data_IF_339783362097
#
_entry.id   IF_339783362097
#
_cell.length_a   1.000
_cell.length_b   1.000
_cell.length_c   1.000
_cell.angle_alpha   90.00
_cell.angle_beta   90.00
_cell.angle_gamma   90.00
#
_symmetry.space_group_name_H-M   'P 1'
#
loop_
_entity.id
_entity.type
_entity.pdbx_description
1 polymer ?
#
# COMPACT_ATOMS: atom_id res chain seq x y z
N UNK A 1 -45.41 -45.18 41.77
CA UNK A 1 -45.86 -43.90 40.99
C UNK A 1 -45.19 -42.89 40.55
N UNK A 2 -44.24 -42.33 40.25
CA UNK A 2 -44.04 -41.17 39.52
C UNK A 2 -43.53 -41.30 38.57
N UNK A 3 -44.11 -40.38 37.53
CA UNK A 3 -44.21 -40.02 36.02
C UNK A 3 -42.81 -38.85 36.00
N UNK A 4 -41.68 -38.90 35.26
CA UNK A 4 -40.78 -38.35 34.63
C UNK A 4 -40.97 -37.83 33.43
N UNK A 5 -41.11 -36.32 33.50
CA UNK A 5 -41.27 -35.89 31.75
C UNK A 5 -39.88 -35.59 31.57
N UNK A 6 -39.47 -35.76 30.16
CA UNK A 6 -37.96 -35.31 29.61
C UNK A 6 -38.38 -33.86 28.80
N UNK A 7 -37.38 -33.32 29.00
CA UNK A 7 -37.46 -31.85 28.68
C UNK A 7 -36.14 -32.46 27.07
N UNK A 8 -37.18 -31.53 25.96
CA UNK A 8 -36.02 -31.59 24.94
C UNK A 8 -35.27 -30.49 24.89
N UNK A 9 -34.07 -31.00 24.94
CA UNK A 9 -32.84 -29.46 24.97
C UNK A 9 -32.59 -29.19 23.19
N UNK A 10 -33.12 -28.75 22.23
CA UNK A 10 -32.77 -28.06 21.11
C UNK A 10 -31.39 -27.66 21.05
N UNK A 11 -30.62 -27.91 20.79
CA UNK A 11 -28.94 -26.83 20.17
C UNK A 11 -28.89 -26.66 18.70
N UNK A 12 -29.32 -25.39 18.21
CA UNK A 12 -29.06 -24.34 17.34
C UNK A 12 -28.00 -23.40 17.67
N UNK A 13 -26.92 -24.06 17.41
CA UNK A 13 -25.39 -23.34 17.28
C UNK A 13 -25.25 -22.50 15.89
N UNK A 14 -25.93 -22.03 15.82
CA UNK A 14 -25.18 -20.94 14.33
C UNK A 14 -24.54 -19.85 14.95
N UNK A 15 -22.85 -20.67 14.77
CA UNK A 15 -22.27 -19.71 15.00
C UNK A 15 -21.74 -18.58 13.44
N UNK A 16 -22.45 -17.47 13.93
CA UNK A 16 -22.29 -16.29 12.80
C UNK A 16 -21.03 -15.81 12.67
N UNK A 17 -19.79 -16.20 12.03
CA UNK A 17 -18.99 -14.93 11.86
C UNK A 17 -18.98 -13.92 11.63
N UNK A 18 -18.87 -12.84 12.36
CA UNK A 18 -18.87 -11.73 12.71
C UNK A 18 -17.56 -10.90 11.88
N UNK A 19 -17.30 -10.73 10.74
CA UNK A 19 -16.30 -10.35 9.91
C UNK A 19 -16.03 -8.74 11.22
N UNK A 20 -15.17 -9.04 11.92
CA UNK A 20 -14.61 -7.81 12.75
C UNK A 20 -14.29 -6.88 11.33
N UNK A 21 -14.70 -5.76 11.59
CA UNK A 21 -14.22 -4.78 10.56
C UNK A 21 -13.36 -3.92 11.47
N UNK A 22 -11.66 -4.32 10.90
CA UNK A 22 -10.59 -3.99 11.47
C UNK A 22 -10.31 -2.34 11.62
N UNK A 23 -11.08 -1.83 12.49
CA UNK A 23 -10.61 -0.05 12.29
C UNK A 23 -9.08 -0.09 12.96
N UNK A 24 -7.95 0.57 12.17
CA UNK A 24 -7.31 0.66 12.84
C UNK A 24 -6.89 1.35 13.73
N UNK A 25 -5.77 1.84 14.68
CA UNK A 25 -6.04 2.21 16.00
C UNK A 25 -6.07 3.65 16.39
N UNK A 26 -6.40 4.06 15.03
CA UNK A 26 -6.51 5.62 15.14
C UNK A 26 -8.18 6.38 14.73
N UNK A 27 -8.84 5.47 14.86
CA UNK A 27 -10.69 6.05 14.69
C UNK A 27 -11.51 5.66 13.48
N UNK A 28 -12.57 5.94 13.17
CA UNK A 28 -13.26 6.10 11.83
C UNK A 28 -12.65 6.80 10.60
N UNK A 29 -13.46 6.41 9.22
CA UNK A 29 -12.55 7.04 8.45
C UNK A 29 -12.71 9.19 8.59
N UNK A 30 -11.60 9.37 8.08
CA UNK A 30 -11.81 10.95 7.57
C UNK A 30 -11.58 11.25 5.94
N UNK A 31 -12.82 11.21 5.92
CA UNK A 31 -13.37 11.98 4.33
C UNK A 31 -13.01 13.19 3.76
N UNK A 32 -12.04 13.36 2.50
CA UNK A 32 -11.45 14.24 2.13
C UNK A 32 -12.66 15.05 1.35
N UNK A 33 -11.99 15.93 1.38
CA UNK A 33 -12.60 17.28 0.63
C UNK A 33 -13.38 17.18 -0.44
N UNK A 34 -13.09 15.78 -1.32
CA UNK A 34 -13.41 15.63 -2.62
C UNK A 34 -15.00 14.49 -2.78
N UNK A 35 -15.44 14.46 -1.22
CA UNK A 35 -16.13 13.54 -1.06
C UNK A 35 -17.79 14.33 -1.40
N UNK A 36 -18.56 13.79 -1.73
CA UNK A 36 -19.79 14.28 -2.23
C UNK A 36 -20.06 14.95 -3.22
N UNK A 37 -18.56 15.38 -3.96
CA UNK A 37 -18.52 15.66 -5.13
C UNK A 37 -19.30 14.64 -6.33
N UNK A 38 -19.82 14.97 -7.19
CA UNK A 38 -20.13 14.26 -8.44
C UNK A 38 -18.71 14.63 -9.30
N UNK A 39 -18.91 12.91 -9.95
CA UNK A 39 -17.63 12.64 -10.93
C UNK A 39 -18.57 12.43 -12.23
N UNK A 40 -17.49 12.52 -13.47
CA UNK A 40 -17.96 12.38 -14.87
C UNK A 40 -16.77 11.47 -15.69
N UNK A 41 -15.57 10.90 -14.52
CA UNK A 41 -14.86 10.03 -15.04
C UNK A 41 -15.34 8.99 -15.12
N UNK A 42 -15.11 8.19 -16.28
CA UNK A 42 -14.98 7.20 -16.44
C UNK A 42 -14.76 5.96 -15.06
N UNK A 43 -15.24 4.94 -14.50
CA UNK A 43 -15.57 4.07 -13.88
C UNK A 43 -14.57 2.80 -14.41
N UNK A 44 -13.67 2.52 -13.62
CA UNK A 44 -12.86 0.79 -14.05
C UNK A 44 -12.00 1.06 -14.66
N UNK A 45 -11.24 2.51 -15.56
CA UNK A 45 -10.38 2.59 -16.04
C UNK A 45 -9.70 3.70 -15.94
N UNK A 46 -8.46 3.49 -16.78
CA UNK A 46 -7.49 4.47 -16.39
C UNK A 46 -7.26 6.12 -16.84
N UNK A 47 -7.77 6.62 -16.27
CA UNK A 47 -7.99 8.45 -16.64
C UNK A 47 -6.41 9.15 -16.82
N UNK A 48 -6.25 9.73 -17.69
CA UNK A 48 -5.17 10.27 -17.57
C UNK A 48 -4.88 11.75 -17.31
N UNK A 49 -4.32 12.23 -16.39
CA UNK A 49 -4.25 13.66 -15.72
C UNK A 49 -2.72 14.00 -15.71
N UNK A 50 -2.46 15.68 -15.76
CA UNK A 50 -1.14 16.22 -15.50
C UNK A 50 -1.14 16.93 -14.16
N UNK A 51 0.63 17.20 -14.05
CA UNK A 51 0.27 18.08 -13.14
C UNK A 51 1.59 18.99 -13.64
N UNK A 52 2.44 20.13 -13.27
CA UNK A 52 3.58 20.57 -13.62
C UNK A 52 4.27 20.50 -12.19
N UNK A 53 5.18 20.20 -12.16
CA UNK A 53 6.43 20.30 -11.46
C UNK A 53 7.35 20.65 -11.14
N UNK A 54 8.05 21.93 -10.92
CA UNK A 54 9.01 22.50 -11.58
C UNK A 54 8.95 22.91 -12.72
N UNK A 55 8.29 23.20 -13.30
CA UNK A 55 8.02 23.92 -14.62
C UNK A 55 8.09 22.76 -16.30
N UNK A 56 7.92 21.73 -15.14
CA UNK A 56 7.66 20.38 -16.29
C UNK A 56 6.59 19.64 -15.97
N UNK A 57 6.00 19.51 -17.03
CA UNK A 57 4.42 18.89 -16.77
C UNK A 57 4.54 17.67 -16.34
N UNK A 58 4.15 16.64 -16.14
CA UNK A 58 4.09 14.91 -15.15
C UNK A 58 2.92 14.57 -15.62
N UNK A 59 2.90 13.40 -16.01
CA UNK A 59 1.67 12.81 -16.31
C UNK A 59 1.36 11.23 -15.16
N UNK A 60 -0.02 11.41 -14.92
CA UNK A 60 -0.41 10.16 -14.41
C UNK A 60 -1.92 9.86 -14.38
N UNK A 61 -2.32 8.50 -14.03
CA UNK A 61 -3.52 8.18 -14.07
C UNK A 61 -3.93 7.46 -12.80
N UNK A 62 -5.65 7.82 -13.22
CA UNK A 62 -6.47 7.77 -11.72
C UNK A 62 -7.42 6.44 -12.72
N UNK A 63 -7.45 5.36 -11.32
CA UNK A 63 -8.70 4.48 -11.24
C UNK A 63 -9.37 4.50 -10.66
N UNK A 64 -10.27 4.99 -10.95
CA UNK A 64 -11.81 4.66 -9.76
C UNK A 64 -12.28 2.95 -9.42
N UNK A 65 -13.21 2.75 -8.61
CA UNK A 65 -13.49 1.48 -8.64
C UNK A 65 -14.60 1.34 -9.39
N UNK A 66 -15.07 0.09 -9.86
CA UNK A 66 -16.54 -0.16 -10.55
C UNK A 66 -17.94 0.47 -10.23
N UNK A 67 -17.82 0.24 -9.23
CA UNK A 67 -19.41 1.13 -8.22
C UNK A 67 -18.72 1.93 -7.57
N UNK A 68 -17.85 3.26 -8.25
CA UNK A 68 -17.66 4.40 -7.35
C UNK A 68 -19.26 5.38 -6.35
N UNK A 69 -18.75 5.66 -5.47
CA UNK A 69 -19.94 6.10 -4.70
C UNK A 69 -19.16 7.16 -4.19
N UNK A 70 -19.49 8.50 -4.81
CA UNK A 70 -19.08 10.10 -3.93
C UNK A 70 -19.54 10.06 -2.27
N UNK A 71 -20.28 9.24 -1.74
CA UNK A 71 -20.51 9.82 -0.40
C UNK A 71 -19.61 8.65 0.66
N UNK A 72 -18.90 7.56 0.00
CA UNK A 72 -17.84 6.35 0.33
C UNK A 72 -16.14 6.86 0.77
N UNK A 73 -15.97 6.76 1.94
CA UNK A 73 -14.68 7.42 1.62
C UNK A 73 -13.56 5.89 1.11
N UNK A 74 -13.21 6.27 0.36
CA UNK A 74 -12.08 5.22 -0.15
C UNK A 74 -10.86 4.83 0.42
N UNK A 75 -9.92 3.51 0.30
CA UNK A 75 -8.62 3.43 0.06
C UNK A 75 -8.17 4.27 -1.12
N UNK A 76 -7.14 5.18 -0.66
CA UNK A 76 -5.94 5.36 -2.18
C UNK A 76 -5.02 5.17 -2.03
N UNK A 77 -4.42 4.03 -2.99
CA UNK A 77 -3.19 3.63 -3.41
C UNK A 77 -2.53 4.20 -4.80
N UNK A 78 -1.37 4.33 -4.22
CA UNK A 78 -0.15 4.91 -5.37
C UNK A 78 0.47 3.77 -5.60
N UNK A 79 0.15 3.62 -6.85
CA UNK A 79 1.20 2.34 -7.70
C UNK A 79 2.09 2.68 -8.55
N UNK A 80 3.83 2.98 -8.47
CA UNK A 80 5.17 2.99 -8.74
C UNK A 80 5.28 2.45 -9.79
N UNK A 81 5.92 2.45 -11.32
CA UNK A 81 6.53 1.48 -11.89
C UNK A 81 7.99 1.52 -11.48
N UNK A 82 8.46 0.70 -12.64
CA UNK A 82 9.87 0.36 -12.75
C UNK A 82 10.51 1.68 -13.86
N UNK A 83 11.51 1.57 -14.11
CA UNK A 83 12.21 2.45 -14.86
C UNK A 83 11.41 2.29 -16.06
N UNK A 84 11.55 3.13 -17.33
CA UNK A 84 10.68 2.96 -18.42
C UNK A 84 9.10 2.42 -18.49
N UNK A 85 8.99 2.66 -17.01
CA UNK A 85 7.44 2.03 -17.13
C UNK A 85 6.29 3.26 -17.17
N UNK A 86 5.04 2.98 -17.53
CA UNK A 86 4.21 4.33 -17.16
C UNK A 86 3.05 4.12 -16.40
N UNK A 87 2.25 4.74 -15.76
CA UNK A 87 1.68 5.17 -14.44
C UNK A 87 0.52 3.95 -14.65
N UNK A 88 -0.02 3.72 -15.60
CA UNK A 88 -1.21 2.66 -15.89
C UNK A 88 -0.82 0.90 -16.33
N UNK A 89 0.50 1.09 -16.45
CA UNK A 89 1.47 0.00 -16.08
C UNK A 89 1.82 -1.08 -14.70
N UNK A 90 2.04 0.19 -13.68
CA UNK A 90 2.49 -0.06 -12.35
C UNK A 90 1.54 -1.35 -12.18
N UNK A 91 2.49 -1.74 -10.32
CA UNK A 91 2.02 -2.72 -10.02
C UNK A 91 0.19 -3.13 -10.57
N UNK A 92 -0.40 -3.72 -10.65
CA UNK A 92 -1.75 -3.93 -10.88
C UNK A 92 -2.49 -4.61 -9.66
N UNK A 93 -2.58 -3.76 -8.73
CA UNK A 93 -3.37 -3.96 -7.31
C UNK A 93 -4.75 -3.92 -7.46
N UNK A 94 -5.21 -3.15 -8.64
CA UNK A 94 -6.54 -3.07 -9.37
C UNK A 94 -7.34 -4.92 -9.44
N UNK A 95 -5.99 -5.39 -10.05
CA UNK A 95 -6.79 -6.59 -10.59
C UNK A 95 -7.01 -7.97 -9.35
N UNK A 96 -6.12 -7.39 -7.62
CA UNK A 96 -7.00 -8.55 -6.70
C UNK A 96 -9.02 -8.42 -6.51
N UNK A 97 -8.76 -9.50 -6.23
CA UNK A 97 -10.19 -9.94 -6.24
C UNK A 97 -10.63 -9.54 -4.98
N UNK A 98 -11.75 -8.49 -5.63
CA UNK A 98 -12.67 -7.57 -4.85
C UNK A 98 -12.43 -6.18 -4.93
N UNK A 99 -11.21 -5.58 -5.41
CA UNK A 99 -10.75 -4.50 -5.39
C UNK A 99 -11.37 -3.31 -5.23
N UNK A 100 -11.63 -2.67 -4.33
CA UNK A 100 -12.43 -1.47 -3.96
C UNK A 100 -11.55 -0.30 -2.98
N UNK A 101 -10.40 0.49 -4.42
CA UNK A 101 -9.77 1.21 -3.68
C UNK A 101 -10.08 2.33 -4.94
N UNK A 102 -9.62 3.36 -4.81
CA UNK A 102 -9.15 4.37 -5.73
C UNK A 102 -7.60 4.24 -6.09
N UNK A 103 -7.15 4.07 -7.27
CA UNK A 103 -5.77 3.96 -7.69
C UNK A 103 -5.02 4.91 -8.55
N UNK A 104 -3.97 5.38 -7.96
CA UNK A 104 -2.82 6.24 -9.10
C UNK A 104 -1.69 5.92 -8.92
N UNK A 105 -1.76 5.78 -10.41
CA UNK A 105 -0.19 5.58 -11.04
C UNK A 105 0.40 6.31 -11.67
N UNK A 106 1.55 7.31 -11.14
CA UNK A 106 2.35 8.07 -11.89
C UNK A 106 3.06 7.73 -12.94
N UNK A 107 3.67 8.20 -13.83
CA UNK A 107 4.85 8.04 -14.66
C UNK A 107 6.10 8.65 -14.10
N UNK A 108 7.76 8.42 -14.59
CA UNK A 108 8.32 9.10 -13.95
C UNK A 108 8.82 9.86 -15.37
N UNK A 109 9.71 11.26 -14.61
CA UNK A 109 10.21 12.31 -15.54
C UNK A 109 11.21 11.67 -16.12
N UNK A 110 11.16 11.28 -17.48
CA UNK A 110 12.88 10.46 -18.15
C UNK A 110 12.44 8.76 -17.83
N UNK A 111 13.87 7.94 -17.50
CA UNK A 111 13.68 6.57 -17.36
C UNK A 111 13.23 6.23 -16.33
N UNK A 112 13.41 6.84 -14.82
CA UNK A 112 13.11 6.71 -13.60
C UNK A 112 12.91 7.67 -12.70
N UNK A 113 12.05 7.08 -11.68
CA UNK A 113 12.40 7.92 -10.73
C UNK A 113 13.07 8.97 -9.60
N UNK A 114 13.31 9.72 -9.30
CA UNK A 114 14.20 10.52 -8.96
C UNK A 114 14.37 9.80 -6.96
N UNK A 115 14.58 9.48 -6.53
CA UNK A 115 14.40 9.05 -5.00
C UNK A 115 15.59 9.83 -3.88
N UNK A 116 15.27 11.62 -3.99
CA UNK A 116 16.34 12.16 -3.18
C UNK A 116 15.26 12.85 -2.46
N UNK A 117 15.97 12.91 -1.01
CA UNK A 117 14.47 13.73 -0.29
C UNK A 117 14.49 15.18 -1.32
N UNK A 118 13.06 15.64 -0.66
CA UNK A 118 12.57 16.48 -1.33
C UNK A 118 12.19 17.11 -2.84
N UNK A 119 12.78 15.53 -3.38
CA UNK A 119 12.80 15.44 -4.98
C UNK A 119 11.73 16.19 -5.59
N UNK A 120 11.64 16.38 -7.16
CA UNK A 120 10.30 16.24 -7.80
C UNK A 120 9.66 15.14 -7.97
N UNK A 121 9.62 14.34 -7.38
CA UNK A 121 8.78 13.01 -7.61
C UNK A 121 8.11 12.82 -6.25
N UNK A 122 9.35 13.26 -5.42
CA UNK A 122 8.06 13.58 -3.83
C UNK A 122 7.25 14.59 -3.64
N UNK A 123 7.24 15.76 -4.70
CA UNK A 123 6.67 16.69 -4.89
C UNK A 123 5.57 16.35 -5.93
N UNK A 124 5.25 15.89 -6.54
CA UNK A 124 4.79 15.23 -8.08
C UNK A 124 3.50 14.43 -7.02
N UNK A 125 3.99 13.66 -6.31
CA UNK A 125 3.14 12.79 -4.95
C UNK A 125 2.13 13.35 -4.13
N UNK A 126 2.92 14.73 -3.89
CA UNK A 126 2.05 15.71 -2.88
C UNK A 126 1.05 16.44 -3.68
N UNK A 127 1.39 16.78 -4.85
CA UNK A 127 0.66 17.71 -6.03
C UNK A 127 -0.89 16.61 -6.01
N UNK A 128 -0.19 15.42 -6.63
CA UNK A 128 -1.36 14.34 -7.06
C UNK A 128 -2.23 13.57 -6.38
N UNK A 129 -1.91 13.56 -4.56
CA UNK A 129 -2.59 13.88 -3.95
C UNK A 129 -3.77 14.84 -3.28
N UNK A 130 -3.15 15.94 -3.42
CA UNK A 130 -3.97 16.93 -3.09
C UNK A 130 -5.23 16.91 -4.19
N UNK A 131 -4.73 16.73 -5.14
CA UNK A 131 -5.26 17.10 -6.62
C UNK A 131 -6.82 15.55 -6.33
N UNK A 132 -6.83 14.74 -5.91
CA UNK A 132 -7.06 13.37 -5.98
C UNK A 132 -7.85 13.57 -4.67
N UNK A 133 -7.53 13.98 -3.35
CA UNK A 133 -8.16 14.44 -2.36
C UNK A 133 -9.59 15.77 -2.26
N UNK A 134 -8.99 16.26 -3.61
CA UNK A 134 -9.97 17.46 -3.57
C UNK A 134 -10.99 16.99 -4.55
N UNK A 135 -11.02 16.05 -5.45
CA UNK A 135 -11.79 15.59 -6.53
C UNK A 135 -12.35 14.12 -6.13
N UNK A 136 -11.73 13.39 -5.13
CA UNK A 136 -12.48 12.37 -4.98
C UNK A 136 -12.79 12.04 -3.33
N UNK A 137 -13.82 10.98 -3.40
CA UNK A 137 -13.83 10.52 -1.94
C UNK A 137 -12.60 9.64 -1.03
N UNK A 138 -11.74 10.16 -0.35
CA UNK A 138 -10.76 9.51 -0.19
C UNK A 138 -10.81 9.50 1.39
N UNK A 139 -10.69 8.51 1.69
CA UNK A 139 -10.16 8.11 3.63
C UNK A 139 -8.66 8.85 3.66
N UNK A 140 -8.08 10.16 4.00
CA UNK A 140 -6.98 10.43 4.35
C UNK A 140 -6.56 9.24 5.56
N UNK A 141 -7.18 8.67 6.56
CA UNK A 141 -6.58 7.82 7.32
C UNK A 141 -6.26 6.34 6.27
N UNK A 142 -6.06 6.34 5.00
CA UNK A 142 -6.09 4.98 4.25
C UNK A 142 -5.37 5.38 3.23
N UNK A 143 -4.12 6.21 3.24
CA UNK A 143 -3.44 6.06 1.90
C UNK A 143 -2.33 5.38 1.88
N UNK A 144 -1.78 4.91 0.88
CA UNK A 144 -1.02 3.04 0.80
C UNK A 144 0.07 4.31 -0.71
N UNK A 145 1.04 3.37 -0.70
CA UNK A 145 2.09 3.26 -1.42
C UNK A 145 2.72 1.63 -2.00
N UNK A 146 2.72 1.70 -3.33
CA UNK A 146 3.59 0.70 -3.70
C UNK A 146 4.45 1.04 -4.75
N UNK A 147 5.50 -0.05 -4.98
CA UNK A 147 6.26 0.26 -6.16
C UNK A 147 7.07 -0.92 -6.43
N UNK A 148 7.38 -1.33 -7.76
CA UNK A 148 8.48 -2.28 -8.29
C UNK A 148 9.87 -1.17 -8.57
N UNK A 149 10.82 -2.19 -8.32
CA UNK A 149 11.83 -1.47 -8.89
C UNK A 149 12.38 0.09 -8.50
N UNK A 150 12.85 1.38 -9.19
CA UNK A 150 12.57 2.44 -9.07
C UNK A 150 11.24 3.04 -8.26
N UNK A 151 10.05 2.64 -8.73
CA UNK A 151 9.05 2.89 -7.76
C UNK A 151 8.95 2.41 -6.62
N UNK A 152 9.49 1.58 -6.63
CA UNK A 152 9.85 0.79 -4.80
C UNK A 152 10.62 1.88 -4.23
N UNK A 153 11.84 1.91 -4.96
CA UNK A 153 12.66 3.34 -4.15
C UNK A 153 12.26 4.49 -3.99
N UNK A 154 10.92 5.27 -4.80
CA UNK A 154 10.39 6.19 -4.81
C UNK A 154 9.48 5.88 -2.94
N UNK A 155 9.05 5.17 -3.35
CA UNK A 155 7.73 4.39 -2.04
C UNK A 155 8.29 4.33 -0.83
N UNK A 156 9.63 3.67 -0.81
CA UNK A 156 11.03 3.86 0.52
C UNK A 156 10.98 5.30 1.02
N UNK A 157 11.01 6.59 -0.18
CA UNK A 157 11.62 7.50 0.21
C UNK A 157 10.22 8.36 0.55
N UNK A 158 9.33 8.04 0.07
CA UNK A 158 7.32 8.88 0.39
C UNK A 158 8.10 7.92 2.07
N UNK A 159 7.94 6.81 2.61
CA UNK A 159 7.63 6.24 3.55
C UNK A 159 8.81 6.95 4.90
N UNK A 160 9.74 7.51 4.13
CA UNK A 160 10.84 8.40 4.84
C UNK A 160 10.22 9.79 5.16
N UNK A 161 9.35 10.68 3.98
CA UNK A 161 9.66 12.07 4.61
C UNK A 161 7.84 12.08 4.35
N UNK A 162 7.17 11.17 4.76
CA UNK A 162 5.50 11.04 4.14
C UNK A 162 4.34 10.48 5.61
N UNK A 163 5.71 9.48 6.38
CA UNK A 163 5.27 8.66 7.30
C UNK A 163 3.89 9.31 7.65
N UNK A 164 3.86 10.83 8.47
CA UNK A 164 2.99 11.32 8.88
C UNK A 164 1.26 11.01 7.91
N UNK A 165 1.48 10.21 6.90
CA UNK A 165 -0.05 10.65 5.70
C UNK A 165 -0.21 9.16 5.13
N UNK A 166 1.13 8.65 4.59
CA UNK A 166 0.63 7.26 4.53
C UNK A 166 0.82 6.33 5.84
N UNK A 167 -0.87 5.54 5.35
CA UNK A 167 -1.12 4.51 6.62
C UNK A 167 -0.44 2.85 6.21
N UNK A 168 0.18 2.68 4.97
CA UNK A 168 1.57 1.73 4.93
C UNK A 168 2.31 1.63 3.28
N UNK A 169 2.95 0.53 3.24
CA UNK A 169 3.83 0.83 1.57
C UNK A 169 3.99 -1.12 1.26
N UNK A 170 3.92 -1.28 0.30
CA UNK A 170 4.40 -2.52 -0.38
C UNK A 170 4.98 -2.29 -1.57
N UNK A 171 6.35 -3.10 -1.52
CA UNK A 171 7.42 -2.52 -1.84
C UNK A 171 8.05 -4.26 -2.68
N UNK A 172 8.36 -3.68 -3.68
CA UNK A 172 8.67 -5.16 -4.83
C UNK A 172 10.37 -4.83 -5.63
N UNK A 173 11.28 -5.87 -5.11
CA UNK A 173 12.52 -5.48 -5.40
C UNK A 173 13.03 -3.96 -5.85
N UNK A 174 13.28 -3.19 -4.46
CA UNK A 174 13.65 -2.07 -4.46
C UNK A 174 14.51 -1.75 -3.06
N UNK A 175 15.17 -1.05 -2.83
CA UNK A 175 15.53 -0.64 -1.42
C UNK A 175 15.68 0.79 -1.29
N UNK A 176 16.34 0.97 0.21
CA UNK A 176 15.85 2.35 0.60
C UNK A 176 17.50 2.97 0.38
N UNK A 177 17.37 4.31 -0.77
CA UNK A 177 18.69 4.79 -0.77
C UNK A 177 18.95 5.21 0.24
N UNK A 178 20.23 6.02 0.32
CA UNK A 178 21.50 6.24 1.47
C UNK A 178 20.91 7.90 1.57
N UNK A 179 19.66 7.71 2.25
CA UNK A 179 18.90 9.34 2.97
C UNK A 179 19.97 9.41 4.27
N UNK A 180 19.66 10.88 4.94
CA UNK A 180 20.23 11.21 5.63
C UNK A 180 18.49 10.58 6.26
N UNK A 181 18.94 10.10 7.50
CA UNK A 181 17.62 9.30 8.44
C UNK A 181 17.07 9.99 9.56
N UNK A 182 18.46 11.02 9.83
CA UNK A 182 17.46 12.52 10.54
C UNK A 182 16.36 13.62 10.03
N UNK A 183 16.32 13.29 8.76
CA UNK A 183 15.59 13.86 7.92
C UNK A 183 13.79 13.23 7.66
N UNK A 184 14.15 11.92 8.20
CA UNK A 184 12.75 11.20 8.15
C UNK A 184 11.92 11.70 9.18
N UNK A 185 10.84 11.27 9.09
CA UNK A 185 9.72 11.29 9.98
C UNK A 185 9.64 10.08 10.78
N UNK A 186 9.07 10.08 12.02
CA UNK A 186 9.09 9.08 13.16
C UNK A 186 8.63 8.56 13.29
N UNK A 187 7.07 9.06 12.36
CA UNK A 187 5.33 8.25 12.53
C UNK A 187 5.70 6.85 12.00
N UNK A 188 5.02 5.91 12.53
CA UNK A 188 5.21 4.56 12.42
C UNK A 188 4.46 4.40 11.53
N UNK A 189 4.55 3.27 9.94
CA UNK A 189 3.63 2.91 9.11
C UNK A 189 3.98 1.60 8.92
N UNK A 190 3.07 0.55 8.43
CA UNK A 190 2.52 -0.22 8.37
C UNK A 190 3.75 -0.88 6.72
N UNK A 191 4.28 -2.23 6.72
CA UNK A 191 4.48 -2.29 5.25
C UNK A 191 5.22 -3.93 5.15
N UNK A 192 5.05 -4.09 3.88
CA UNK A 192 4.92 -5.39 3.23
C UNK A 192 6.01 -5.14 2.27
N UNK A 193 7.08 -5.93 2.05
CA UNK A 193 8.74 -5.75 1.35
C UNK A 193 8.60 -7.44 0.74
N UNK A 194 8.62 -7.27 -0.48
CA UNK A 194 8.73 -8.31 -1.33
C UNK A 194 10.14 -8.43 -1.87
N UNK A 195 11.42 -9.45 -1.98
CA UNK A 195 12.57 -9.54 -2.96
C UNK A 195 12.99 -10.70 -3.20
N UNK A 196 13.57 -10.85 -4.06
CA UNK A 196 14.33 -12.16 -4.68
C UNK A 196 15.71 -11.87 -4.23
N UNK A 197 15.89 -13.10 -3.60
CA UNK A 197 17.57 -13.36 -3.22
C UNK A 197 18.73 -13.54 -3.99
N UNK A 198 18.11 -13.16 -5.45
CA UNK A 198 18.55 -13.37 -6.63
C UNK A 198 18.69 -12.49 -7.64
N UNK A 199 18.08 -11.07 -7.45
CA UNK A 199 17.63 -10.20 -7.97
C UNK A 199 19.18 -9.84 -8.40
N UNK A 200 19.45 -9.41 -9.69
CA UNK A 200 20.58 -9.09 -10.58
C UNK A 200 20.75 -7.39 -10.61
N UNK A 201 19.67 -6.57 -10.02
CA UNK A 201 19.38 -4.86 -10.73
C UNK A 201 19.68 -4.31 -9.49
N UNK A 202 18.64 -4.77 -8.83
CA UNK A 202 18.52 -4.72 -6.57
C UNK A 202 19.12 -5.28 -6.03
N UNK A 203 20.30 -5.56 -5.74
CA UNK A 203 20.66 -6.33 -4.34
C UNK A 203 19.82 -6.56 -3.03
N UNK A 204 19.70 -7.63 -2.90
CA UNK A 204 18.84 -7.64 -1.44
C UNK A 204 18.99 -6.97 -0.35
N UNK A 205 20.02 -6.56 -0.18
CA UNK A 205 20.70 -6.13 1.00
C UNK A 205 19.96 -4.48 0.63
N UNK A 206 19.85 -4.11 -0.49
CA UNK A 206 18.79 -2.94 -0.23
C UNK A 206 17.69 -3.13 0.39
N UNK A 207 17.01 -4.28 -0.22
CA UNK A 207 15.34 -4.75 0.47
C UNK A 207 15.50 -4.61 1.85
N UNK A 208 16.86 -5.17 2.33
CA UNK A 208 16.69 -5.54 3.38
C UNK A 208 16.77 -3.95 4.47
N UNK A 209 17.88 -3.82 4.49
CA UNK A 209 18.38 -2.06 5.02
C UNK A 209 16.52 -1.34 5.28
N UNK A 210 15.94 -1.40 4.18
CA UNK A 210 14.29 -0.71 3.81
C UNK A 210 13.40 -1.61 4.97
N UNK A 211 13.45 -2.66 4.79
CA UNK A 211 12.77 -3.89 6.12
C UNK A 211 13.45 -3.21 7.49
N UNK A 212 14.61 -3.26 7.86
CA UNK A 212 15.22 -3.16 8.74
C UNK A 212 15.05 -1.49 9.93
N UNK A 213 14.45 -0.81 9.11
CA UNK A 213 13.95 0.74 9.03
C UNK A 213 13.13 0.55 9.07
N UNK A 214 11.87 -0.07 8.66
CA UNK A 214 10.54 -0.63 9.04
C UNK A 214 10.44 -0.99 10.70
N UNK A 215 11.24 -1.87 10.73
CA UNK A 215 11.44 -2.84 12.47
C UNK A 215 11.69 -1.86 13.00
N UNK A 216 12.92 -0.96 13.09
CA UNK A 216 13.50 -0.36 13.63
C UNK A 216 12.02 1.12 14.45
N UNK A 217 11.70 1.50 13.44
CA UNK A 217 10.27 2.46 13.31
C UNK A 217 9.14 1.94 14.18
N UNK A 218 8.62 0.73 13.44
CA UNK A 218 7.22 0.02 14.08
C UNK A 218 7.82 -0.63 15.55
N UNK A 219 9.24 -0.78 16.08
CA UNK A 219 9.76 -1.54 17.46
C UNK A 219 9.77 -2.98 17.78
N UNK A 220 9.31 -3.72 16.39
CA UNK A 220 9.61 -4.80 16.25
C UNK A 220 10.77 -5.42 16.51
N UNK A 221 10.61 -6.96 17.21
CA UNK A 221 11.42 -8.03 17.36
C UNK A 221 12.32 -8.49 16.38
N UNK A 222 13.11 -9.32 16.15
CA UNK A 222 13.55 -9.84 15.56
C UNK A 222 13.03 -11.58 14.76
N UNK A 223 12.48 -11.66 15.86
CA UNK A 223 11.24 -12.98 15.76
C UNK A 223 10.07 -12.95 14.63
N UNK A 224 9.48 -14.22 14.09
CA UNK A 224 8.93 -14.05 12.68
C UNK A 224 8.05 -15.32 13.04
N UNK A 225 6.64 -14.92 12.48
CA UNK A 225 5.73 -15.96 11.79
C UNK A 225 5.71 -15.97 10.68
N UNK A 226 5.61 -17.37 9.96
CA UNK A 226 5.15 -17.30 8.71
C UNK A 226 3.64 -16.62 8.67
N UNK A 227 2.90 -16.21 7.57
CA UNK A 227 2.28 -15.45 6.97
C UNK A 227 1.83 -15.84 5.39
N UNK A 228 0.72 -16.27 5.35
CA UNK A 228 0.05 -16.28 3.47
C UNK A 228 -0.16 -15.08 3.09
N UNK A 229 0.72 -15.31 1.77
CA UNK A 229 1.02 -16.28 0.51
C UNK A 229 2.43 -16.64 1.24
N UNK A 230 2.99 -18.30 1.59
CA UNK A 230 4.55 -18.37 1.03
C UNK A 230 5.24 -17.88 -0.05
N UNK A 231 6.26 -17.22 0.39
CA UNK A 231 7.47 -17.19 1.63
C UNK A 231 7.18 -16.08 2.07
N UNK A 232 6.52 -15.73 2.65
CA UNK A 232 6.11 -14.59 3.58
C UNK A 232 5.97 -14.78 5.31
N UNK A 233 7.09 -13.88 5.80
CA UNK A 233 6.99 -14.12 7.12
C UNK A 233 6.85 -12.93 8.01
N UNK A 234 5.96 -12.50 9.19
CA UNK A 234 5.44 -11.56 9.92
C UNK A 234 6.37 -10.88 10.87
N UNK A 235 7.49 -10.30 11.47
CA UNK A 235 7.89 -9.75 12.20
C UNK A 235 6.62 -9.38 13.60
N UNK A 236 7.57 -9.88 14.69
CA UNK A 236 6.54 -10.09 15.78
C UNK A 236 6.92 -9.00 16.77
N UNK A 237 5.96 -8.46 17.81
CA UNK A 237 6.55 -7.53 18.72
C UNK A 237 6.30 -5.65 18.32
N UNK A 238 5.75 -5.73 16.80
CA UNK A 238 5.67 -4.38 16.59
C UNK A 238 4.51 -3.25 17.17
N UNK A 239 4.98 -2.29 16.97
CA UNK A 239 3.79 -1.23 17.41
C UNK A 239 2.20 -1.86 17.25
N UNK A 240 1.30 -2.20 18.01
CA UNK A 240 -0.35 -2.45 17.41
C UNK A 240 -0.94 -1.92 16.33
N UNK A 241 -1.09 -2.34 14.86
CA UNK A 241 -1.39 -1.49 13.87
C UNK A 241 -0.12 -0.97 12.68
N UNK A 242 0.95 -1.72 13.18
CA UNK A 242 1.77 -1.15 12.20
C UNK A 242 2.64 -2.24 12.25
N UNK A 243 2.34 -3.62 11.58
CA UNK A 243 3.09 -4.90 11.33
C UNK A 243 4.17 -4.77 10.11
N UNK A 244 5.03 -5.67 10.00
CA UNK A 244 6.10 -5.72 8.75
C UNK A 244 6.27 -7.17 8.16
N UNK A 245 5.33 -7.31 7.12
CA UNK A 245 6.16 -8.59 6.61
C UNK A 245 7.02 -8.35 5.47
N UNK A 246 7.51 -9.18 5.44
CA UNK A 246 8.96 -9.73 5.01
C UNK A 246 8.81 -11.01 3.72
N UNK A 247 8.95 -11.02 2.62
CA UNK A 247 9.03 -12.04 1.48
C UNK A 247 10.17 -12.47 0.89
N UNK A 248 10.67 -12.83 1.45
CA UNK A 248 12.03 -13.19 0.42
C UNK A 248 11.96 -14.69 -0.54
N UNK A 249 11.86 -14.45 -1.97
CA UNK A 249 11.50 -15.32 -2.69
C UNK A 249 13.04 -15.85 -3.09
N UNK A 250 13.54 -16.83 -4.16
CA UNK A 250 14.80 -17.56 -4.74
C UNK A 250 14.26 -17.32 -6.13
N UNK A 251 15.17 -17.42 -7.23
CA UNK A 251 15.25 -17.60 -8.59
C UNK A 251 14.06 -16.78 -9.62
N UNK A 252 13.93 -15.73 -8.98
CA UNK A 252 13.02 -14.92 -9.42
C UNK A 252 13.66 -13.81 -10.50
N UNK A 253 14.05 -13.69 -10.11
CA UNK A 253 15.68 -12.24 -10.23
C UNK A 253 14.53 -10.88 -10.20
N UNK A 254 14.70 -10.34 -11.06
CA UNK A 254 14.29 -8.43 -11.22
C UNK A 254 13.02 -8.50 -11.63
N UNK A 255 11.87 -8.85 -11.12
CA UNK A 255 10.87 -9.46 -11.55
C UNK A 255 9.82 -8.97 -10.92
N UNK A 256 8.62 -8.30 -11.81
CA UNK A 256 7.27 -7.70 -10.44
C UNK A 256 6.85 -8.78 -9.31
N UNK A 257 6.49 -10.22 -9.92
CA UNK A 257 6.22 -11.50 -9.62
C UNK A 257 4.23 -11.47 -9.40
N UNK A 258 3.49 -10.46 -10.22
CA UNK A 258 2.54 -9.87 -9.75
C UNK A 258 1.45 -11.36 -8.84
N UNK A 259 1.95 -12.82 -9.42
CA UNK A 259 1.08 -13.73 -9.36
C UNK A 259 0.91 -13.95 -7.30
N UNK A 260 1.98 -13.68 -6.73
CA UNK A 260 2.31 -13.41 -5.39
C UNK A 260 2.13 -11.97 -4.91
N UNK A 261 2.32 -10.84 -5.30
CA UNK A 261 3.06 -9.56 -4.95
C UNK A 261 1.26 -8.69 -5.36
N UNK A 262 0.44 -9.17 -6.34
CA UNK A 262 -0.61 -8.95 -6.06
C UNK A 262 -2.41 -8.92 -4.91
N UNK A 263 -2.00 -10.04 -4.24
CA UNK A 263 -2.40 -10.59 -3.73
C UNK A 263 -1.93 -10.20 -2.12
N UNK A 264 -0.69 -10.65 -2.10
CA UNK A 264 -0.03 -10.18 -1.00
C UNK A 264 0.12 -8.98 -0.43
N UNK A 265 0.17 -7.83 -1.17
CA UNK A 265 0.20 -6.52 -0.94
C UNK A 265 -1.51 -5.91 -0.83
N UNK A 266 -2.13 -6.30 -2.12
CA UNK A 266 -3.65 -6.22 -1.56
C UNK A 266 -4.25 -6.79 -0.17
N UNK A 267 -3.90 -7.77 0.06
CA UNK A 267 -4.75 -8.17 0.88
C UNK A 267 -3.84 -7.64 2.38
N UNK A 268 -2.45 -7.20 2.13
CA UNK A 268 -1.96 -6.47 3.46
C UNK A 268 -2.51 -5.27 3.83
N UNK A 269 -2.83 -4.55 2.25
CA UNK A 269 -3.19 -3.40 2.69
C UNK A 269 -5.31 -2.86 3.00
N UNK A 270 -5.63 -4.54 3.16
CA UNK A 270 -6.93 -4.19 3.19
C UNK A 270 -7.24 -4.81 4.93
N UNK A 271 -6.37 -4.77 5.31
CA UNK A 271 -6.28 -4.93 7.18
C UNK A 271 -6.37 -3.07 7.73
N UNK A 272 -6.19 -2.40 6.76
CA UNK A 272 -6.25 -0.98 7.70
C UNK A 272 -7.82 -0.26 7.35
#
# INVERSE_FOLDING_TARGET
GGVATGGNGGMSGGGGMSGGSGGGPDGGAKPSAGCSKPTTQMLDKWVRYTATIQNTEREYFVRLPKTYDPAKPYRLMFTFPGCTGKGDGAVPLFNAPGADAIFVGPSPDGDCFVYGLDSKDVQFFDAMLKTVEESYCVDQNRVFTSGHSSGSWLSNVLGCQRSNILRAQGNISGALPGLDQSKCLTQSIAGILIHDADDPENNISGGIKARDRLLKLNGCSTETKPVAPEPCVEYQGCKAGYPVVWCQTSGKGHSRQDALTVPAIYDFFEQF
#
